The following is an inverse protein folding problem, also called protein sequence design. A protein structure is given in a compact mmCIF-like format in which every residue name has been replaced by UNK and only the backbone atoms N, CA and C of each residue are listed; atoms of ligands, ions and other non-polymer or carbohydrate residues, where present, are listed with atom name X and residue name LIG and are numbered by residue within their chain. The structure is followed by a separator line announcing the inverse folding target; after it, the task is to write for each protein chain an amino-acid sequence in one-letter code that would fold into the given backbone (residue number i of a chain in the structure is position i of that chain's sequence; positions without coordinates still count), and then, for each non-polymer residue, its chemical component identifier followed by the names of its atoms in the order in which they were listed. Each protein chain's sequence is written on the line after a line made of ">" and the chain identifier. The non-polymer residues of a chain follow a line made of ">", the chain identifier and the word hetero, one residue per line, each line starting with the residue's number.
data_IF_374548624003
#
_entry.id   IF_374548624003
#
_cell.length_a   1.000
_cell.length_b   1.000
_cell.length_c   1.000
_cell.angle_alpha   90.00
_cell.angle_beta   90.00
_cell.angle_gamma   90.00
#
_symmetry.space_group_name_H-M   'P 1'
#
loop_
_entity.id
_entity.type
_entity.pdbx_description
1 polymer ?
#
# COMPACT_ATOMS: atom_id res chain seq x y z
N UNK A 1 1.06 -11.60 -15.89
CA UNK A 1 2.13 -10.09 -14.93
C UNK A 1 1.64 -9.26 -14.26
N UNK A 2 1.33 -8.75 -13.34
CA UNK A 2 0.59 -7.75 -12.72
C UNK A 2 1.44 -6.58 -12.68
N UNK A 3 0.26 -5.68 -12.95
CA UNK A 3 0.78 -4.31 -13.12
C UNK A 3 1.34 -3.82 -12.11
N UNK A 4 1.93 -2.86 -11.75
CA UNK A 4 2.02 -1.72 -10.28
C UNK A 4 2.66 -0.26 -10.60
N UNK A 5 2.67 0.18 -9.48
CA UNK A 5 3.12 1.59 -9.09
C UNK A 5 4.48 1.67 -8.61
N UNK A 6 5.01 3.13 -9.55
CA UNK A 6 6.25 3.04 -9.52
C UNK A 6 6.94 4.11 -9.19
N UNK A 7 7.50 5.05 -8.21
CA UNK A 7 7.80 6.36 -8.52
C UNK A 7 9.39 6.49 -8.28
N UNK A 8 9.82 8.02 -9.26
CA UNK A 8 11.06 8.33 -9.15
C UNK A 8 11.14 9.20 -8.07
N UNK A 9 12.48 8.76 -7.37
CA UNK A 9 12.73 9.54 -6.51
C UNK A 9 13.18 10.70 -6.86
N UNK A 10 13.95 11.10 -7.83
CA UNK A 10 14.94 12.29 -8.50
C UNK A 10 13.13 13.20 -8.60
N UNK A 11 12.20 12.51 -8.98
CA UNK A 11 11.18 13.54 -9.16
C UNK A 11 10.56 13.89 -8.00
N UNK A 12 10.12 13.36 -6.97
CA UNK A 12 9.62 13.34 -5.57
C UNK A 12 10.25 14.57 -4.95
N UNK A 13 9.05 15.37 -4.65
CA UNK A 13 9.35 16.46 -3.57
C UNK A 13 9.06 16.41 -2.45
N UNK A 14 8.49 15.04 -2.03
CA UNK A 14 8.21 14.92 -0.51
C UNK A 14 6.87 15.60 -0.14
N UNK A 15 6.16 15.79 -1.15
CA UNK A 15 4.42 17.05 -0.40
C UNK A 15 3.58 15.88 0.08
N UNK A 16 4.06 15.03 0.13
CA UNK A 16 3.12 13.94 0.21
C UNK A 16 1.14 14.06 -0.01
N UNK A 17 1.01 14.78 -0.90
CA UNK A 17 -0.26 14.70 -1.30
C UNK A 17 -0.55 13.22 -2.04
N UNK A 18 0.42 12.40 -2.14
CA UNK A 18 -0.02 10.99 -2.51
C UNK A 18 -1.05 10.18 -1.26
N UNK A 19 -0.54 10.73 0.00
CA UNK A 19 -0.68 9.72 1.01
C UNK A 19 -2.45 10.48 1.52
N UNK A 20 -2.58 11.86 1.35
CA UNK A 20 -4.29 12.39 1.17
C UNK A 20 -4.82 12.09 0.36
N UNK A 21 -4.29 11.73 -1.13
CA UNK A 21 -5.33 11.39 -2.28
C UNK A 21 -5.32 9.76 -1.75
N UNK A 22 -4.64 9.09 -1.50
CA UNK A 22 -4.80 7.72 -0.44
C UNK A 22 -5.79 7.47 0.09
N UNK A 23 -6.02 8.23 1.09
CA UNK A 23 -7.02 8.00 2.32
C UNK A 23 -8.28 8.39 1.51
N UNK A 24 -8.71 9.97 0.59
CA UNK A 24 -9.78 9.82 0.43
C UNK A 24 -10.38 9.11 -1.00
N UNK A 25 -9.42 8.38 -1.41
CA UNK A 25 -9.60 7.49 -2.20
C UNK A 25 -10.82 6.34 -1.17
N UNK A 26 -10.01 5.91 -0.36
CA UNK A 26 -10.40 4.33 0.04
C UNK A 26 -11.12 4.96 1.60
N UNK A 27 -11.36 6.27 2.08
CA UNK A 27 -12.56 6.50 2.91
C UNK A 27 -13.59 7.72 2.65
N UNK A 28 -13.57 8.04 1.15
CA UNK A 28 -14.56 8.89 0.43
C UNK A 28 -13.92 10.17 0.54
N UNK A 29 -14.37 11.51 0.11
CA UNK A 29 -14.37 12.71 0.03
C UNK A 29 -15.07 13.50 1.51
N UNK A 30 -16.03 12.95 2.53
CA UNK A 30 -16.38 13.28 3.68
C UNK A 30 -15.11 13.58 4.93
N UNK A 31 -13.60 13.08 4.12
CA UNK A 31 -12.79 13.38 5.07
C UNK A 31 -12.66 14.72 5.38
N UNK A 32 -12.78 15.43 4.42
CA UNK A 32 -12.20 16.90 4.10
C UNK A 32 -13.73 17.66 5.43
N UNK A 33 -14.82 17.68 5.91
CA UNK A 33 -15.69 17.73 6.52
C UNK A 33 -15.61 17.16 8.12
N UNK A 34 -14.85 16.16 8.51
CA UNK A 34 -14.65 15.86 9.16
C UNK A 34 -14.06 16.80 10.49
N UNK A 35 -13.83 16.96 11.67
CA UNK A 35 -13.21 16.90 12.50
C UNK A 35 -11.52 16.61 12.81
N UNK A 36 -10.83 17.07 12.87
CA UNK A 36 -9.01 17.03 12.46
C UNK A 36 -8.77 15.69 13.53
N UNK A 37 -9.95 15.57 14.72
CA UNK A 37 -9.21 14.59 16.07
C UNK A 37 -10.01 12.85 15.33
N UNK A 38 -11.03 12.91 14.67
CA UNK A 38 -11.85 12.32 13.78
C UNK A 38 -10.92 11.50 13.02
N UNK A 39 -10.28 12.30 12.24
CA UNK A 39 -9.60 11.55 10.46
C UNK A 39 -8.73 10.31 10.86
N UNK A 40 -9.45 9.15 10.43
CA UNK A 40 -8.63 8.28 10.48
C UNK A 40 -7.58 8.11 9.11
N UNK A 41 -6.45 8.78 9.86
CA UNK A 41 -5.19 8.99 8.59
C UNK A 41 -4.38 7.70 7.90
N UNK A 42 -4.95 6.75 7.48
CA UNK A 42 -4.34 5.47 7.27
C UNK A 42 -3.73 5.18 5.86
N UNK A 43 -2.81 5.90 5.09
CA UNK A 43 -2.47 5.79 4.10
C UNK A 43 -2.03 4.17 3.80
N UNK A 44 -2.64 3.75 2.77
CA UNK A 44 -1.59 2.80 2.05
C UNK A 44 0.05 2.89 1.39
N UNK A 45 0.44 3.69 1.84
CA UNK A 45 1.94 4.36 1.03
C UNK A 45 2.14 5.39 2.28
N UNK A 46 3.37 5.59 2.01
CA UNK A 46 4.79 6.16 3.07
C UNK A 46 5.26 7.10 2.42
N UNK A 47 5.50 8.41 2.14
CA UNK A 47 6.76 9.54 2.05
C UNK A 47 8.08 9.34 2.82
N UNK A 48 9.00 8.97 2.45
CA UNK A 48 10.33 9.10 3.46
C UNK A 48 10.80 10.40 3.00
N UNK A 49 11.24 10.97 3.57
CA UNK A 49 12.17 12.25 3.31
C UNK A 49 12.80 12.15 4.30
N UNK A 50 14.52 12.62 3.47
CA UNK A 50 15.73 12.60 4.95
C UNK A 50 16.46 13.86 3.76
N UNK A 51 17.51 14.07 4.25
CA UNK A 51 18.67 15.06 3.50
C UNK A 51 18.90 14.87 1.93
N UNK A 52 18.96 13.40 1.78
CA UNK A 52 19.51 12.74 0.56
C UNK A 52 18.13 12.21 -0.48
N UNK A 53 16.85 11.86 0.26
CA UNK A 53 16.20 11.19 -0.56
C UNK A 53 14.49 11.37 -0.36
N UNK A 54 13.75 12.03 -1.44
CA UNK A 54 12.60 11.66 -1.23
C UNK A 54 11.94 10.83 -2.14
N UNK A 55 11.08 9.78 -0.98
CA UNK A 55 10.48 8.97 -2.34
C UNK A 55 9.27 8.36 -1.38
N UNK A 56 7.84 7.89 -2.11
CA UNK A 56 7.06 7.54 -1.46
C UNK A 56 7.50 5.69 -1.59
N UNK A 57 7.22 5.13 -0.82
CA UNK A 57 7.61 3.42 -0.38
C UNK A 57 5.66 3.09 -0.18
N UNK A 58 5.61 1.96 -1.43
CA UNK A 58 4.45 1.25 -1.68
C UNK A 58 4.74 -0.19 -1.83
N UNK A 59 3.73 -0.79 -1.74
CA UNK A 59 3.80 -2.59 -2.09
C UNK A 59 3.86 -2.38 -3.29
N UNK A 60 4.78 -3.15 -4.34
CA UNK A 60 5.41 -3.58 -5.65
C UNK A 60 4.36 -4.76 -6.33
N UNK A 61 3.21 -4.92 -5.71
CA UNK A 61 2.90 -6.79 -6.15
C UNK A 61 3.38 -7.44 -6.37
N UNK A 62 4.30 -7.91 -5.78
CA UNK A 62 5.12 -9.17 -5.92
C UNK A 62 4.23 -10.64 -6.66
N UNK A 63 5.17 -11.15 -7.31
CA UNK A 63 4.44 -12.08 -8.20
C UNK A 63 4.54 -13.51 -6.81
N UNK A 64 5.64 -13.32 -6.24
CA UNK A 64 5.95 -14.24 -5.27
C UNK A 64 5.39 -14.23 -3.99
N UNK A 65 4.58 -12.83 -3.46
CA UNK A 65 3.89 -12.25 -2.46
C UNK A 65 4.48 -13.08 -1.07
N UNK A 66 5.55 -12.62 -0.54
CA UNK A 66 6.04 -13.18 0.77
C UNK A 66 5.13 -13.23 1.48
N UNK A 67 4.43 -11.76 1.67
CA UNK A 67 3.62 -11.56 2.83
C UNK A 67 2.15 -12.34 2.47
N UNK A 68 1.63 -13.00 1.83
CA UNK A 68 0.86 -13.78 1.61
C UNK A 68 1.62 -14.82 2.15
N UNK A 69 2.38 -15.86 1.77
CA UNK A 69 2.96 -16.91 2.39
C UNK A 69 2.89 -16.86 3.74
N UNK A 70 3.44 -15.61 4.42
CA UNK A 70 3.95 -15.86 5.21
C UNK A 70 2.65 -15.65 6.56
N UNK A 71 1.38 -15.43 5.70
CA UNK A 71 0.11 -15.24 6.61
C UNK A 71 -0.51 -16.28 7.10
N UNK A 72 -0.66 -16.69 8.46
CA UNK A 72 -1.28 -18.03 9.14
C UNK A 72 -2.50 -18.11 8.81
N UNK A 73 -3.57 -16.86 8.33
CA UNK A 73 -4.82 -17.08 8.23
C UNK A 73 -5.26 -16.83 7.39
N UNK A 74 -4.21 -16.93 5.75
CA UNK A 74 -4.89 -17.13 4.72
C UNK A 74 -5.78 -15.72 4.15
N UNK A 75 -5.16 -14.34 5.25
CA UNK A 75 -5.95 -13.14 4.88
C UNK A 75 -5.39 -12.45 3.79
N UNK A 76 -4.29 -12.79 3.18
CA UNK A 76 -3.58 -12.02 2.00
C UNK A 76 -3.77 -12.94 0.87
N UNK A 77 -4.43 -12.12 -0.65
CA UNK A 77 -4.58 -13.28 -1.18
C UNK A 77 -4.71 -12.42 -2.75
N UNK A 78 -4.02 -12.66 -3.96
CA UNK A 78 -4.16 -12.12 -5.05
C UNK A 78 -5.64 -11.89 -5.48
N UNK A 79 -6.19 -11.44 -5.84
CA UNK A 79 -7.01 -10.48 -6.49
C UNK A 79 -7.71 -9.53 -7.79
N UNK A 80 -8.47 -9.59 -8.30
CA UNK A 80 -8.04 -8.26 -9.57
C UNK A 80 -6.56 -7.79 -9.71
N UNK A 81 -5.55 -8.26 -10.05
CA UNK A 81 -4.21 -8.06 -10.15
C UNK A 81 -3.50 -7.39 -8.83
N UNK A 82 -4.46 -7.22 -8.24
CA UNK A 82 -4.02 -7.07 -6.91
C UNK A 82 -3.81 -8.01 -5.66
N UNK A 83 -2.74 -7.41 -4.34
CA UNK A 83 -2.44 -8.29 -3.45
C UNK A 83 -3.79 -7.88 -2.20
N UNK A 84 -4.38 -8.01 -1.86
CA UNK A 84 -5.51 -7.38 -0.93
C UNK A 84 -5.56 -8.38 0.45
N UNK A 85 -5.75 -7.77 1.61
CA UNK A 85 -5.96 -7.80 2.61
C UNK A 85 -7.71 -8.36 2.93
N UNK A 86 -7.83 -9.66 3.24
CA UNK A 86 -8.91 -9.77 4.18
C UNK A 86 -9.33 -9.18 5.45
N UNK A 87 -9.38 -8.08 5.60
CA UNK A 87 -9.29 -7.37 6.91
C UNK A 87 -10.13 -8.05 8.42
N UNK A 88 -11.42 -9.04 8.11
CA UNK A 88 -11.99 -9.69 8.15
C UNK A 88 -10.89 -11.18 8.90
N UNK A 89 -10.35 -11.82 8.12
CA UNK A 89 -9.67 -12.45 8.16
C UNK A 89 -8.06 -12.17 9.41
N UNK A 90 -7.89 -11.28 9.60
CA UNK A 90 -6.79 -10.61 9.61
C UNK A 90 -6.57 -10.52 11.21
N UNK A 91 -5.77 -11.30 11.96
CA UNK A 91 -5.61 -11.38 13.23
C UNK A 91 -4.53 -10.45 13.86
N UNK A 92 -3.69 -9.19 12.95
CA UNK A 92 -2.83 -8.42 13.20
C UNK A 92 -1.68 -9.16 13.65
N UNK A 93 -1.01 -10.55 13.18
CA UNK A 93 -0.11 -11.31 13.38
C UNK A 93 1.24 -10.99 13.52
N UNK A 94 1.41 -9.70 12.52
CA UNK A 94 2.63 -8.92 11.86
C UNK A 94 3.46 -9.92 11.24
N UNK A 95 3.10 -10.88 11.08
CA UNK A 95 4.13 -11.90 10.15
C UNK A 95 4.03 -11.03 8.97
N UNK A 96 3.13 -10.79 7.62
CA UNK A 96 3.49 -9.84 6.87
C UNK A 96 4.24 -8.67 6.54
N UNK A 97 4.26 -7.81 7.80
CA UNK A 97 4.94 -6.62 7.84
C UNK A 97 6.72 -7.24 7.77
N UNK A 98 6.94 -8.41 8.72
CA UNK A 98 8.30 -8.71 9.39
C UNK A 98 8.76 -9.36 7.85
N UNK A 99 7.66 -10.21 6.62
CA UNK A 99 7.88 -10.80 5.35
C UNK A 99 8.39 -9.79 4.13
N UNK A 100 7.93 -8.58 4.48
CA UNK A 100 7.84 -7.58 3.30
C UNK A 100 9.20 -6.83 3.03
N UNK A 101 9.55 -7.10 1.95
CA UNK A 101 11.12 -6.90 1.67
C UNK A 101 10.99 -5.34 1.44
N UNK A 102 10.33 -4.51 1.50
CA UNK A 102 10.34 -2.96 0.80
C UNK A 102 9.10 -2.12 2.55
N UNK A 103 9.35 -3.05 3.91
CA UNK A 103 8.41 -2.01 4.50
C UNK A 103 7.49 -1.49 4.31
N UNK A 104 6.70 -2.45 3.17
CA UNK A 104 5.26 -1.81 2.44
C UNK A 104 3.93 -2.00 2.92
N UNK A 105 3.98 -2.23 4.81
CA UNK A 105 2.71 -2.55 5.33
C UNK A 105 2.86 -2.17 6.05
N UNK A 106 1.82 -1.87 6.71
CA UNK A 106 1.69 -1.57 8.41
C UNK A 106 0.34 -1.64 9.21
N UNK A 107 0.01 -1.66 10.21
CA UNK A 107 -1.26 -2.02 10.58
C UNK A 107 -1.55 -0.78 11.26
N UNK A 108 -3.32 -0.72 10.88
CA UNK A 108 -3.96 0.17 11.48
C UNK A 108 -4.81 -0.60 12.29
N UNK A 109 -6.01 0.73 13.26
CA UNK A 109 -6.50 0.16 14.10
C UNK A 109 -7.80 0.14 12.90
N UNK A 110 -9.07 -0.99 13.10
CA UNK A 110 -10.70 -0.92 12.23
C UNK A 110 -11.26 -1.31 13.40
N UNK A 111 -12.03 0.61 12.95
CA UNK A 111 -13.06 0.71 14.61
C UNK A 111 -13.77 -0.82 13.90
N UNK A 112 -13.65 -1.81 14.44
CA UNK A 112 -14.30 -3.20 14.54
C UNK A 112 -15.69 -2.35 15.74
N UNK A 113 -16.84 -2.66 15.16
CA UNK A 113 -18.11 -2.42 16.52
C UNK A 113 -17.90 -3.75 16.97
N UNK A 114 -17.70 -3.03 18.29
CA UNK A 114 -17.95 -3.83 19.46
C UNK A 114 -18.72 -5.92 19.20
N UNK A 115 -18.33 -6.25 18.71
CA UNK A 115 -18.65 -7.86 18.35
C UNK A 115 -18.22 -9.09 19.28
N UNK A 116 -17.22 -8.92 20.70
CA UNK A 116 -17.15 -9.48 21.36
C UNK A 116 -18.29 -9.32 22.77
N UNK A 117 -19.17 -9.55 22.95
CA UNK A 117 -19.94 -10.21 23.88
C UNK A 117 -19.44 -11.46 25.06
N UNK A 118 -18.45 -10.47 26.14
CA UNK A 118 -17.94 -10.91 27.03
C UNK A 118 -18.69 -10.90 28.09
N UNK A 119 -20.20 -10.96 27.80
CA UNK A 119 -21.28 -10.78 29.17
C UNK A 119 -20.82 -12.16 29.70
N UNK A 120 -19.58 -12.19 30.69
CA UNK A 120 -19.53 -12.94 31.79
C UNK A 120 -18.79 -12.67 32.59
N UNK A 121 -18.99 -12.01 33.73
CA UNK A 121 -18.56 -11.80 35.27
C UNK A 121 -17.74 -10.79 35.55
N UNK A 122 -18.64 -9.98 35.87
CA UNK A 122 -17.69 -8.86 36.82
C UNK A 122 -17.92 -7.23 36.55
N UNK A 123 -19.02 -6.26 36.29
CA UNK A 123 -18.54 -5.39 36.19
C UNK A 123 -18.90 -4.19 34.67
N UNK A 124 -20.03 -4.68 34.09
CA UNK A 124 -20.69 -3.48 33.18
C UNK A 124 -19.93 -2.44 32.41
N UNK A 125 -18.25 -3.01 32.29
CA UNK A 125 -17.55 -2.31 31.33
C UNK A 125 -17.31 -3.05 30.01
N UNK A 126 -17.91 -2.61 29.35
CA UNK A 126 -17.63 -3.48 27.52
C UNK A 126 -16.31 -2.79 27.48
N UNK A 127 -15.68 -3.83 27.52
CA UNK A 127 -13.72 -3.63 26.78
C UNK A 127 -14.39 -4.12 25.08
N UNK A 128 -14.56 -2.79 24.68
CA UNK A 128 -14.18 -3.05 22.83
C UNK A 128 -12.36 -3.03 22.54
N UNK A 129 -12.10 -4.21 22.40
CA UNK A 129 -10.88 -4.51 21.48
C UNK A 129 -10.39 -4.30 20.68
N UNK A 130 -9.96 -2.72 20.38
CA UNK A 130 -9.29 -2.49 18.84
C UNK A 130 -8.40 -3.60 18.31
N UNK A 131 -9.39 -4.12 16.98
CA UNK A 131 -8.76 -5.03 15.74
C UNK A 131 -7.58 -4.26 14.95
N UNK A 132 -6.56 -4.24 15.26
CA UNK A 132 -5.30 -3.90 14.34
C UNK A 132 -5.55 -4.80 12.79
N UNK A 133 -5.41 -4.54 12.18
CA UNK A 133 -5.75 -5.34 10.73
C UNK A 133 -4.10 -4.79 9.82
N UNK A 134 -3.79 -5.43 8.74
CA UNK A 134 -3.10 -5.08 7.99
C UNK A 134 -3.41 -4.23 7.13
N UNK A 135 -2.79 -3.09 6.88
CA UNK A 135 -2.36 -1.99 5.87
C UNK A 135 -1.93 -2.20 4.66
N UNK A 136 -2.07 -2.18 3.09
CA UNK A 136 -1.13 -2.13 2.52
C UNK A 136 -1.67 -1.63 1.20
N UNK A 137 -1.30 -1.05 -0.03
CA UNK A 137 -1.44 -0.64 -1.10
C UNK A 137 -2.39 -2.00 -1.75
N UNK A 138 -3.41 -1.59 -2.53
CA UNK A 138 -4.12 -2.79 -2.85
C UNK A 138 -4.45 -1.64 -4.72
N UNK A 139 -3.57 -0.99 -5.01
CA UNK A 139 -3.86 -0.66 -6.42
C UNK A 139 -4.97 0.33 -7.07
N UNK A 140 -5.98 1.08 -5.05
CA UNK A 140 -6.73 1.27 -5.69
C UNK A 140 -8.16 0.38 -6.14
N UNK A 141 -8.05 -0.93 -5.87
CA UNK A 141 -8.75 -1.81 -6.64
C UNK A 141 -10.02 -1.68 -6.79
N UNK A 142 -10.71 -1.01 -6.35
CA UNK A 142 -12.57 -0.48 -6.49
C UNK A 142 -12.57 0.96 -7.27
N UNK A 143 -11.58 1.39 -7.69
CA UNK A 143 -11.67 2.74 -8.29
C UNK A 143 -11.43 2.01 -9.78
N UNK A 144 -12.67 2.47 -10.49
CA UNK A 144 -12.57 2.88 -11.86
C UNK A 144 -11.27 4.12 -12.51
N UNK A 145 -10.95 4.87 -11.62
CA UNK A 145 -10.35 5.65 -11.84
C UNK A 145 -8.82 5.61 -11.94
N UNK A 146 -8.76 4.20 -11.63
CA UNK A 146 -6.93 3.85 -11.50
C UNK A 146 -6.61 4.30 -9.72
N UNK A 147 -5.19 4.33 -10.03
CA UNK A 147 -4.26 4.33 -8.93
C UNK A 147 -4.59 6.30 -8.35
N UNK A 148 -5.09 6.70 -7.28
CA UNK A 148 -5.25 8.03 -6.79
C UNK A 148 -4.20 8.65 -6.56
N UNK A 149 -2.79 7.94 -6.07
CA UNK A 149 -1.46 8.62 -6.23
C UNK A 149 -0.70 9.22 -7.17
N UNK A 150 -1.46 8.26 -8.57
CA UNK A 150 -0.42 8.55 -9.81
C UNK A 150 -1.62 9.80 -10.52
N UNK A 151 -2.27 9.55 -10.36
CA UNK A 151 -3.48 11.13 -10.19
C UNK A 151 -3.13 12.45 -10.12
N UNK A 152 -2.98 12.53 -8.87
CA UNK A 152 -2.57 14.01 -7.98
C UNK A 152 -0.94 13.87 -8.09
N UNK A 153 -0.09 13.42 -8.46
CA UNK A 153 0.91 13.68 -8.12
C UNK A 153 1.43 15.10 -8.99
N UNK A 154 2.09 16.18 -8.62
CA UNK A 154 2.66 17.40 -8.75
C UNK A 154 3.79 16.98 -10.26
N UNK A 155 4.01 16.50 -9.70
CA UNK A 155 5.87 16.20 -10.26
C UNK A 155 5.65 15.11 -11.53
N UNK A 156 4.68 14.29 -11.66
CA UNK A 156 4.68 12.93 -12.12
C UNK A 156 5.77 12.21 -11.54
N UNK A 157 5.43 11.83 -10.58
CA UNK A 157 7.05 11.09 -10.00
C UNK A 157 6.42 9.42 -9.75
N UNK A 158 4.89 9.28 -10.11
CA UNK A 158 4.55 8.06 -9.85
C UNK A 158 4.14 7.64 -11.70
N UNK A 159 4.61 6.29 -11.81
CA UNK A 159 3.93 5.78 -13.21
C UNK A 159 3.39 4.85 -12.72
N UNK A 160 2.70 3.90 -13.84
CA UNK A 160 1.84 2.39 -13.53
C UNK A 160 3.08 1.40 -14.18
N UNK A 161 3.60 0.82 -14.18
CA UNK A 161 4.87 -0.15 -15.26
C UNK A 161 3.70 -1.51 -15.17
N UNK A 162 3.32 -1.85 -16.87
CA UNK A 162 2.74 -2.44 -17.15
C UNK A 162 3.92 -4.02 -17.70
N UNK A 163 4.03 -4.62 -18.15
CA UNK A 163 4.44 -6.21 -18.33
C UNK A 163 5.38 -5.64 -19.85
N UNK A 164 4.50 -5.23 -20.53
CA UNK A 164 5.15 -4.38 -21.86
C UNK A 164 5.73 -3.33 -21.83
N UNK A 165 5.47 -2.38 -20.64
CA UNK A 165 7.05 -1.56 -20.36
C UNK A 165 8.75 -2.00 -19.63
N UNK A 166 8.48 -3.21 -18.84
CA UNK A 166 9.22 -3.94 -18.34
C UNK A 166 10.33 -4.80 -19.60
N UNK A 167 9.29 -5.62 -20.40
CA UNK A 167 10.32 -6.16 -22.15
C UNK A 167 10.84 -5.06 -22.77
N UNK A 168 10.16 -4.13 -22.97
CA UNK A 168 10.84 -3.24 -23.49
C UNK A 168 12.19 -2.65 -22.56
N UNK A 169 11.93 -2.08 -21.33
CA UNK A 169 12.90 -1.69 -20.84
C UNK A 169 14.13 -3.08 -21.00
N UNK A 170 13.79 -4.17 -20.51
CA UNK A 170 15.10 -4.84 -20.66
C UNK A 170 15.64 -4.90 -21.82
N UNK A 171 14.50 -5.28 -23.31
CA UNK A 171 15.24 -5.31 -24.16
C UNK A 171 16.04 -4.02 -24.62
N UNK A 172 16.16 -2.90 -24.40
CA UNK A 172 16.73 -1.45 -24.10
C UNK A 172 18.19 -1.77 -23.50
N UNK A 173 17.85 -2.18 -22.21
CA UNK A 173 19.24 -2.06 -21.48
C UNK A 173 19.85 -3.74 -22.21
N UNK A 174 19.86 -4.20 -22.56
CA UNK A 174 20.43 -5.50 -23.07
C UNK A 174 21.02 -4.92 -24.70
N UNK A 175 20.25 -4.25 -25.39
CA UNK A 175 20.88 -3.23 -26.53
C UNK A 175 22.45 -2.35 -25.96
N UNK A 176 21.99 -1.49 -24.98
CA UNK A 176 22.96 -0.55 -24.75
C UNK A 176 24.11 -1.24 -24.19
N UNK A 177 24.03 -2.29 -23.94
CA UNK A 177 25.14 -3.42 -23.13
C UNK A 177 25.77 -3.47 -24.12
N UNK A 178 24.98 -4.64 -25.49
CA UNK A 178 25.76 -5.12 -26.26
C UNK A 178 26.81 -3.99 -27.17
N UNK A 179 26.30 -2.54 -27.28
CA UNK A 179 27.02 -1.57 -28.21
C UNK A 179 28.24 -1.05 -26.73
N UNK A 180 28.00 -0.73 -26.05
CA UNK A 180 28.99 -0.91 -24.90
C UNK A 180 29.76 -1.86 -25.06
N UNK A 181 29.55 -3.41 -25.04
CA UNK A 181 30.61 -4.41 -25.29
C UNK A 181 31.48 -4.26 -26.58
N UNK A 182 30.78 -3.47 -27.38
CA UNK A 182 31.55 -3.55 -28.57
C UNK A 182 32.62 -2.34 -28.32
N UNK A 183 32.95 -1.48 -27.54
CA UNK A 183 34.07 -0.58 -27.74
C UNK A 183 34.92 -0.85 -26.86
N UNK A 184 34.90 -2.16 -25.96
CA UNK A 184 35.66 -2.53 -25.17
C UNK A 184 36.88 -3.50 -26.40
#
# INVERSE_FOLDING_TARGET
>A
MNYFVVADPIKCIGCRTCMIACVVEHNGEDIFYQNPEEINFNPKLEVVKNAQVSAPIQCRLCEDAPCAKACPQDAISRKNNAIIVDQKKCIGCKNCMLACPLGAINLNDVESGCTVDLTNMLNDKLFCIEKMVANKCDLCSGSEKGPACVRVCPTAAFRIVHEEDLTASIKNKRKASAIGAKNL
#
